data_IF_911204514362
#
_entry.id   IF_911204514362
#
_cell.length_a   1.000
_cell.length_b   1.000
_cell.length_c   1.000
_cell.angle_alpha   90.00
_cell.angle_beta   90.00
_cell.angle_gamma   90.00
#
_symmetry.space_group_name_H-M   'P 1'
#
loop_
_entity.id
_entity.type
_entity.pdbx_description
1 polymer ?
#
# COMPACT_ATOMS: atom_id res chain seq x y z
N UNK A 1 1.72 1.17 -44.15
CA UNK A 1 2.19 2.58 -44.09
C UNK A 1 1.66 3.03 -42.84
N UNK A 2 2.26 2.63 -41.07
CA UNK A 2 1.79 2.84 -40.35
C UNK A 2 1.85 4.67 -39.30
N UNK A 3 0.96 4.50 -39.01
CA UNK A 3 0.31 6.34 -38.81
C UNK A 3 1.00 6.32 -37.42
N UNK A 4 2.25 7.49 -36.80
CA UNK A 4 2.61 7.40 -35.62
C UNK A 4 1.96 8.12 -34.75
N UNK A 5 1.70 7.17 -33.49
CA UNK A 5 0.50 8.07 -32.71
C UNK A 5 0.84 9.61 -32.52
N UNK A 6 -0.43 10.11 -32.49
CA UNK A 6 -0.33 11.80 -31.53
C UNK A 6 -0.01 11.47 -30.22
N UNK A 7 1.19 12.06 -29.92
CA UNK A 7 1.04 12.74 -28.05
C UNK A 7 0.51 13.56 -28.10
N UNK A 8 -0.87 13.38 -26.94
CA UNK A 8 -1.42 14.36 -26.19
C UNK A 8 -1.26 15.01 -25.20
N UNK A 9 0.14 14.76 -24.51
CA UNK A 9 0.47 15.23 -23.55
C UNK A 9 1.31 16.70 -24.22
N UNK A 10 -0.02 17.76 -24.42
CA UNK A 10 0.64 18.88 -24.25
C UNK A 10 -0.05 19.87 -22.85
N UNK A 11 0.64 20.44 -21.91
CA UNK A 11 0.48 21.07 -20.77
C UNK A 11 0.28 20.55 -19.80
N UNK A 12 0.94 20.19 -18.87
CA UNK A 12 0.20 20.24 -17.53
C UNK A 12 1.60 20.94 -16.58
N UNK A 13 1.18 22.44 -16.14
CA UNK A 13 1.92 23.12 -15.42
C UNK A 13 2.49 22.17 -14.33
N UNK A 14 4.14 21.90 -14.25
CA UNK A 14 4.69 21.53 -13.37
C UNK A 14 4.96 22.23 -11.93
N UNK A 15 4.24 23.21 -11.56
CA UNK A 15 4.65 24.63 -10.54
C UNK A 15 3.42 24.55 -9.66
N UNK A 16 2.24 23.61 -9.68
CA UNK A 16 1.02 23.90 -9.29
C UNK A 16 0.67 22.65 -8.20
N UNK A 17 1.67 21.59 -7.85
CA UNK A 17 2.04 20.27 -6.47
C UNK A 17 2.73 20.92 -6.01
N UNK A 18 2.91 21.12 -4.38
CA UNK A 18 3.72 21.22 -3.61
C UNK A 18 3.82 19.99 -2.86
N UNK A 19 5.60 19.46 -3.47
CA UNK A 19 6.01 18.18 -2.56
C UNK A 19 5.61 17.97 -1.16
N UNK A 20 4.90 16.92 -0.81
CA UNK A 20 4.89 16.69 0.92
C UNK A 20 5.39 15.52 0.95
N UNK A 21 6.66 15.31 0.58
CA UNK A 21 7.58 13.84 0.73
C UNK A 21 8.27 13.83 2.49
N UNK A 22 7.40 13.43 3.30
CA UNK A 22 8.03 13.60 4.94
C UNK A 22 8.99 12.76 4.96
N UNK A 23 10.07 12.81 4.62
CA UNK A 23 11.28 11.97 4.85
C UNK A 23 11.49 11.80 6.62
N UNK A 24 10.87 11.17 7.45
CA UNK A 24 10.91 10.88 8.77
C UNK A 24 11.40 9.77 9.44
N UNK A 25 11.72 8.73 8.24
CA UNK A 25 12.00 7.33 9.13
C UNK A 25 13.73 6.40 8.73
N UNK A 26 14.59 7.82 8.97
CA UNK A 26 15.55 7.12 8.60
C UNK A 26 16.42 7.02 9.81
N UNK A 27 15.99 8.04 10.71
CA UNK A 27 16.85 8.57 12.18
C UNK A 27 16.60 7.85 13.20
N UNK A 28 15.54 6.62 13.24
CA UNK A 28 15.73 5.38 14.22
C UNK A 28 16.15 4.68 13.78
N UNK A 29 17.55 4.26 14.52
CA UNK A 29 18.28 3.08 14.81
C UNK A 29 18.53 2.00 14.26
N UNK A 30 19.63 1.84 13.53
CA UNK A 30 20.46 0.44 12.65
C UNK A 30 21.61 1.23 14.06
N UNK A 31 21.32 -0.10 15.27
CA UNK A 31 22.78 -1.23 15.68
C UNK A 31 21.84 -2.22 16.29
N UNK A 32 22.69 -2.75 15.05
CA UNK A 32 21.91 -4.62 15.25
C UNK A 32 23.07 -5.32 14.32
N UNK A 33 24.42 -5.68 14.31
CA UNK A 33 25.05 -6.39 13.85
C UNK A 33 24.24 -7.73 13.35
N UNK A 34 24.24 -8.78 12.33
CA UNK A 34 23.37 -9.77 12.11
C UNK A 34 21.60 -9.74 11.89
N UNK A 35 21.12 -9.21 10.83
CA UNK A 35 19.90 -9.54 9.93
C UNK A 35 20.33 -10.48 9.59
N UNK A 36 20.07 -11.61 8.86
CA UNK A 36 20.00 -12.02 7.93
C UNK A 36 19.61 -12.07 6.52
N UNK A 37 20.97 -12.23 5.97
CA UNK A 37 20.73 -11.50 4.16
C UNK A 37 20.32 -11.81 3.37
N UNK A 38 19.11 -13.34 3.73
CA UNK A 38 17.97 -13.57 3.15
C UNK A 38 16.76 -13.07 2.90
N UNK A 39 16.64 -12.21 4.08
CA UNK A 39 15.37 -11.53 4.28
C UNK A 39 15.20 -10.36 3.66
N UNK A 40 16.58 -9.68 3.70
CA UNK A 40 16.44 -8.38 2.99
C UNK A 40 16.22 -8.96 1.94
N UNK A 41 16.62 -9.34 1.04
CA UNK A 41 16.72 -9.29 -0.67
C UNK A 41 14.88 -9.27 -1.01
N UNK A 42 14.26 -10.86 0.01
CA UNK A 42 12.88 -10.96 -0.56
C UNK A 42 11.91 -9.57 -0.40
N UNK A 43 12.57 -8.98 0.77
CA UNK A 43 11.58 -7.88 1.01
C UNK A 43 11.36 -6.24 0.05
N UNK A 44 13.11 -6.17 -0.23
CA UNK A 44 13.29 -4.99 -0.71
C UNK A 44 12.70 -4.99 -2.00
N UNK A 45 12.15 -5.95 -2.83
CA UNK A 45 11.33 -5.93 -4.01
C UNK A 45 9.54 -5.68 -3.82
N UNK A 46 9.11 -6.57 -2.56
CA UNK A 46 7.75 -5.77 -1.99
C UNK A 46 7.95 -4.61 -1.17
N UNK A 47 8.70 -4.23 -0.52
CA UNK A 47 8.75 -2.88 0.02
C UNK A 47 8.81 -1.33 -1.35
N UNK A 48 9.82 -1.95 -2.16
CA UNK A 48 9.94 -0.76 -3.19
C UNK A 48 8.60 -1.19 -4.30
N UNK A 49 7.71 -2.09 -4.44
CA UNK A 49 6.58 -2.21 -5.28
C UNK A 49 5.51 -1.22 -4.69
N UNK A 50 5.37 -1.30 -3.12
CA UNK A 50 4.38 -1.06 -2.37
C UNK A 50 4.33 0.47 -2.28
N UNK A 51 6.03 1.26 -2.42
CA UNK A 51 6.30 2.77 -2.09
C UNK A 51 6.03 3.05 -3.70
N UNK A 52 6.30 2.32 -4.55
CA UNK A 52 6.54 2.63 -6.03
C UNK A 52 4.87 2.88 -6.00
N UNK A 53 3.35 1.99 -5.99
CA UNK A 53 2.28 2.18 -5.85
C UNK A 53 1.78 3.18 -4.95
N UNK A 54 1.93 3.65 -3.81
CA UNK A 54 1.84 5.08 -2.77
C UNK A 54 2.43 6.23 -3.18
N UNK A 55 3.93 6.17 -3.97
CA UNK A 55 4.33 7.30 -4.63
C UNK A 55 3.39 7.82 -6.28
N UNK A 56 2.72 6.71 -7.11
CA UNK A 56 2.22 6.68 -8.46
C UNK A 56 0.36 6.99 -8.30
N UNK A 57 0.16 6.60 -7.16
CA UNK A 57 -1.15 6.70 -7.03
C UNK A 57 -1.88 8.06 -7.05
N UNK A 58 -3.32 8.06 -8.01
CA UNK A 58 -3.77 9.31 -7.85
C UNK A 58 -5.12 9.16 -7.38
N UNK A 59 -5.24 7.47 -7.25
CA UNK A 59 -6.48 7.54 -6.59
C UNK A 59 -6.39 6.05 -5.49
N UNK A 60 -7.08 6.34 -4.36
CA UNK A 60 -7.01 5.21 -3.37
C UNK A 60 -6.79 3.97 -3.70
N UNK A 61 -7.95 3.88 -4.82
CA UNK A 61 -7.89 2.19 -5.40
C UNK A 61 -6.24 1.81 -6.11
N UNK A 62 -5.66 2.84 -6.05
CA UNK A 62 -4.36 2.25 -6.51
C UNK A 62 -2.86 2.81 -5.37
N UNK A 63 -3.44 3.15 -4.53
CA UNK A 63 -2.49 3.05 -3.50
C UNK A 63 -3.08 1.72 -2.90
N UNK A 64 -1.66 1.06 -2.93
CA UNK A 64 -1.26 -0.22 -1.78
C UNK A 64 -1.07 0.22 -0.30
N UNK A 65 -2.27 -0.98 0.28
CA UNK A 65 -1.38 -0.66 1.98
C UNK A 65 -0.81 -2.20 2.05
N UNK A 66 0.09 -1.75 3.37
CA UNK A 66 0.56 -2.92 3.83
C UNK A 66 -0.23 -3.00 5.37
N UNK A 67 -1.15 -4.61 5.72
CA UNK A 67 -1.53 -4.22 6.52
C UNK A 67 -0.89 -5.31 7.37
N UNK A 68 -0.46 -5.06 8.96
CA UNK A 68 0.12 -6.11 9.75
C UNK A 68 -1.03 -7.13 10.43
N UNK A 69 -0.65 -8.36 10.31
CA UNK A 69 -1.40 -9.36 10.25
C UNK A 69 -2.44 -9.51 11.79
N UNK A 70 -1.44 -8.59 12.45
CA UNK A 70 -2.31 -8.83 14.36
C UNK A 70 -3.54 -7.39 14.38
N UNK A 71 -3.54 -7.08 13.26
CA UNK A 71 -4.69 -5.90 12.73
C UNK A 71 -5.96 -6.96 12.40
N UNK A 72 -5.76 -7.77 12.22
CA UNK A 72 -6.83 -8.96 11.78
C UNK A 72 -7.47 -9.59 12.95
N UNK A 73 -8.81 -9.13 13.01
CA UNK A 73 -9.95 -10.13 14.53
C UNK A 73 -10.63 -11.13 13.96
N UNK A 74 -11.01 -11.85 14.60
CA UNK A 74 -12.28 -12.85 14.22
C UNK A 74 -11.67 -14.02 13.08
N UNK A 75 -10.77 -14.82 13.08
CA UNK A 75 -10.09 -15.11 11.77
C UNK A 75 -10.65 -16.50 11.67
N UNK A 76 -11.58 -16.83 10.75
CA UNK A 76 -12.15 -18.16 10.75
C UNK A 76 -11.84 -18.71 9.41
N UNK A 77 -11.42 -19.91 9.74
CA UNK A 77 -11.19 -21.00 8.68
C UNK A 77 -12.37 -20.87 7.76
N UNK A 78 -12.09 -21.38 6.29
CA UNK A 78 -13.12 -21.22 5.61
C UNK A 78 -12.85 -22.59 4.80
N UNK A 79 -11.88 -22.75 3.98
CA UNK A 79 -11.48 -23.80 3.71
C UNK A 79 -9.87 -24.02 2.54
N UNK A 80 -9.58 -25.19 2.30
CA UNK A 80 -8.12 -25.59 2.10
C UNK A 80 -8.60 -26.11 0.76
N UNK A 81 -7.37 -25.88 -0.02
CA UNK A 81 -7.44 -26.77 -1.46
C UNK A 81 -5.85 -26.49 -1.93
N UNK A 82 -5.49 -27.22 -3.19
CA UNK A 82 -4.16 -26.93 -3.95
C UNK A 82 -3.54 -25.44 -4.22
N UNK A 83 -4.00 -24.35 -3.76
CA UNK A 83 -3.49 -23.34 -3.61
C UNK A 83 -3.55 -22.96 -2.36
N UNK A 84 -3.62 -23.48 -1.36
CA UNK A 84 -3.36 -22.79 -0.06
C UNK A 84 -4.76 -22.89 1.40
N UNK A 85 -4.53 -22.62 2.08
CA UNK A 85 -5.99 -22.60 3.07
C UNK A 85 -6.48 -21.03 2.76
N UNK A 86 -7.76 -20.79 2.82
CA UNK A 86 -8.32 -19.27 3.25
C UNK A 86 -9.13 -19.33 4.80
N UNK A 87 -9.28 -18.18 4.99
CA UNK A 87 -9.82 -17.63 5.94
C UNK A 87 -10.36 -16.21 5.70
N UNK A 88 -11.58 -16.02 6.87
CA UNK A 88 -12.09 -14.81 6.59
C UNK A 88 -11.74 -14.14 8.15
N UNK A 89 -11.49 -13.05 8.05
CA UNK A 89 -11.03 -11.94 9.27
C UNK A 89 -11.60 -10.82 9.07
N UNK A 90 -11.92 -9.64 10.48
CA UNK A 90 -12.42 -8.75 10.46
C UNK A 90 -11.44 -7.68 10.35
N UNK A 91 -11.32 -7.18 9.30
CA UNK A 91 -10.20 -5.40 10.16
C UNK A 91 -11.02 -4.06 10.51
N UNK A 92 -10.90 -3.78 11.75
CA UNK A 92 -11.88 -2.62 12.47
C UNK A 92 -11.32 -1.23 12.03
N UNK A 93 -10.22 -1.18 11.42
CA UNK A 93 -9.99 0.23 10.79
C UNK A 93 -10.21 0.56 9.24
N UNK A 94 -11.10 -0.52 8.75
CA UNK A 94 -11.49 -0.17 7.38
C UNK A 94 -10.15 0.22 6.15
N UNK A 95 -10.78 0.06 5.07
CA UNK A 95 -9.94 0.55 4.03
C UNK A 95 -9.73 1.71 3.65
N UNK A 96 -8.04 2.50 3.27
CA UNK A 96 -9.00 3.63 2.76
C UNK A 96 -9.30 4.30 2.09
N UNK A 97 -9.89 5.69 2.24
CA UNK A 97 -11.07 5.99 1.09
C UNK A 97 -10.32 7.49 0.57
N UNK A 98 -9.86 8.41 1.43
CA UNK A 98 -9.28 9.35 1.00
C UNK A 98 -7.98 9.95 1.95
N UNK A 99 -7.39 10.95 1.56
CA UNK A 99 -6.18 11.75 2.43
C UNK A 99 -7.18 13.27 2.64
N UNK A 100 -7.50 13.37 3.66
CA UNK A 100 -7.92 14.47 4.40
C UNK A 100 -6.63 15.48 4.31
N UNK A 101 -6.88 16.38 3.30
CA UNK A 101 -5.58 17.54 3.74
C UNK A 101 -5.40 18.82 4.74
N UNK A 102 -6.83 18.71 5.55
CA UNK A 102 -6.76 19.84 6.33
C UNK A 102 -6.52 19.30 7.77
N UNK A 103 -6.99 18.07 7.67
CA UNK A 103 -6.79 17.08 9.07
C UNK A 103 -5.43 16.64 9.06
N UNK A 104 -4.56 16.20 7.90
CA UNK A 104 -3.15 15.52 7.36
C UNK A 104 -3.75 13.89 8.12
N UNK A 105 -4.80 13.48 7.85
CA UNK A 105 -5.31 12.32 8.20
C UNK A 105 -6.17 11.69 6.64
N UNK A 106 -5.72 10.04 6.84
CA UNK A 106 -6.22 8.83 6.44
C UNK A 106 -7.99 8.79 6.80
N UNK A 107 -8.73 9.18 5.79
CA UNK A 107 -10.50 8.73 6.12
C UNK A 107 -11.01 7.41 5.37
N UNK A 108 -10.88 6.84 6.69
CA UNK A 108 -11.11 4.88 6.07
C UNK A 108 -12.80 4.90 6.23
N UNK A 109 -13.05 4.11 5.18
CA UNK A 109 -14.31 3.82 5.58
C UNK A 109 -14.41 1.86 6.05
N UNK A 110 -15.37 1.69 6.66
CA UNK A 110 -15.80 0.36 7.12
C UNK A 110 -17.30 -0.05 6.88
N UNK A 111 -16.83 -0.60 6.03
CA UNK A 111 -18.04 -1.76 5.35
C UNK A 111 -18.31 -2.58 6.49
N UNK A 112 -19.08 -3.16 7.15
CA UNK A 112 -19.25 -4.45 7.91
C UNK A 112 -18.62 -5.82 7.35
N UNK A 113 -17.90 -5.48 6.38
CA UNK A 113 -17.43 -6.23 6.07
C UNK A 113 -16.20 -7.70 6.38
N UNK A 114 -16.36 -8.96 6.19
CA UNK A 114 -15.38 -10.00 6.47
C UNK A 114 -14.21 -9.75 5.21
N UNK A 115 -12.62 -9.66 5.21
CA UNK A 115 -11.80 -9.71 4.70
C UNK A 115 -11.32 -11.26 4.26
N UNK A 116 -11.14 -11.65 3.55
CA UNK A 116 -10.83 -12.56 2.94
C UNK A 116 -8.97 -12.69 3.13
N UNK A 117 -8.63 -13.75 3.93
CA UNK A 117 -7.10 -14.02 3.82
C UNK A 117 -6.43 -15.21 3.15
N UNK A 118 -5.47 -15.35 2.51
CA UNK A 118 -5.25 -16.34 1.78
C UNK A 118 -3.34 -16.62 1.77
#
# INVERSE_FOLDING_TARGET
>A
MDEKPKNLWKNLDGNKYQEYVTTSIIDSTIESENVDERLTYGNNNIDEFIKHSQLNAVFYEKYLEWIPFEKFQNITYIAEGGFGKIYTAEWLEGYIYYWDIENQKWHRYKFLDKYVLK
#
